data_IF_257333107863
#
_entry.id   IF_257333107863
#
_cell.length_a   1.000
_cell.length_b   1.000
_cell.length_c   1.000
_cell.angle_alpha   90.00
_cell.angle_beta   90.00
_cell.angle_gamma   90.00
#
_symmetry.space_group_name_H-M   'P 1'
#
loop_
_entity.id
_entity.type
_entity.pdbx_description
1 polymer ?
#
# COMPACT_ATOMS: atom_id res chain seq x y z
N UNK A 1 4.46 11.95 -0.32
CA UNK A 1 3.35 12.94 -0.50
C UNK A 1 2.11 12.06 -0.84
N UNK A 2 1.97 11.07 -1.03
CA UNK A 2 0.69 9.76 -1.28
C UNK A 2 -0.05 10.17 0.37
N UNK A 3 0.00 10.07 0.90
CA UNK A 3 -0.37 9.34 2.31
C UNK A 3 -1.70 10.12 2.92
N UNK A 4 -1.82 11.59 2.64
CA UNK A 4 -2.81 12.10 2.87
C UNK A 4 -4.07 11.26 2.32
N UNK A 5 -3.91 11.13 0.85
CA UNK A 5 -5.10 10.70 -0.01
C UNK A 5 -4.88 9.15 0.41
N UNK A 6 -4.06 8.83 1.03
CA UNK A 6 -4.59 6.70 1.10
C UNK A 6 -5.32 6.86 2.82
N UNK A 7 -4.62 7.94 3.65
CA UNK A 7 -5.24 8.25 4.94
C UNK A 7 -7.05 8.22 4.79
N UNK A 8 -6.76 9.38 3.82
CA UNK A 8 -8.71 9.88 3.83
C UNK A 8 -9.63 8.37 3.61
N UNK A 9 -8.92 7.96 2.12
CA UNK A 9 -9.45 6.67 1.61
C UNK A 9 -9.93 5.47 2.64
N UNK A 10 -8.59 5.10 3.38
CA UNK A 10 -8.75 3.87 4.17
C UNK A 10 -9.44 4.17 5.29
N UNK A 11 -9.67 5.35 5.89
CA UNK A 11 -10.52 6.06 7.03
C UNK A 11 -12.19 5.32 6.59
N UNK A 12 -12.21 5.90 4.76
CA UNK A 12 -13.77 6.18 4.66
C UNK A 12 -14.17 4.54 4.07
N UNK A 13 -13.16 4.02 3.67
CA UNK A 13 -13.40 2.29 3.34
C UNK A 13 -13.70 1.57 4.46
N UNK A 14 -12.75 1.85 5.75
CA UNK A 14 -12.64 1.36 6.72
C UNK A 14 -13.02 1.74 8.21
N UNK A 15 -14.59 2.44 8.37
CA UNK A 15 -14.82 3.38 9.18
C UNK A 15 -14.42 3.02 10.73
N UNK A 16 -14.82 1.23 10.86
CA UNK A 16 -14.68 0.20 11.82
C UNK A 16 -13.18 0.34 12.33
N UNK A 17 -12.35 0.95 12.18
CA UNK A 17 -10.54 1.18 12.14
C UNK A 17 -10.39 2.14 13.68
N UNK A 18 -11.56 3.07 13.42
CA UNK A 18 -11.33 3.88 14.80
C UNK A 18 -12.01 3.59 15.94
N UNK A 19 -12.40 2.03 15.87
CA UNK A 19 -13.31 1.66 17.20
C UNK A 19 -12.46 0.40 17.26
N UNK A 20 -11.84 -0.79 15.93
CA UNK A 20 -11.63 -1.55 16.21
C UNK A 20 -9.99 -1.95 15.37
N UNK A 21 -9.01 -1.17 16.03
CA UNK A 21 -7.59 -1.13 15.47
C UNK A 21 -7.17 -2.52 15.67
N UNK A 22 -7.01 -3.32 16.13
CA UNK A 22 -6.83 -4.57 16.40
C UNK A 22 -6.91 -5.27 15.05
N UNK A 23 -8.28 -5.36 14.11
CA UNK A 23 -8.56 -5.94 13.13
C UNK A 23 -7.46 -5.33 12.13
N UNK A 24 -6.92 -4.85 11.97
CA UNK A 24 -6.12 -4.11 10.79
C UNK A 24 -5.24 -4.09 11.06
N UNK A 25 -4.14 -4.11 10.24
CA UNK A 25 -2.37 -3.96 10.29
C UNK A 25 -1.90 -3.39 8.93
N UNK A 26 -1.33 -2.48 9.04
CA UNK A 26 -0.37 -2.15 7.91
C UNK A 26 0.83 -2.58 7.83
N UNK A 27 1.19 -3.06 6.33
CA UNK A 27 2.39 -4.05 6.42
C UNK A 27 3.21 -3.39 5.02
N UNK A 28 4.91 -3.29 5.86
CA UNK A 28 5.79 -3.19 4.52
C UNK A 28 6.55 -4.01 3.94
N UNK A 29 6.22 -3.92 2.82
CA UNK A 29 6.53 -5.25 1.64
C UNK A 29 8.04 -5.58 1.96
N UNK A 30 8.87 -4.44 2.87
CA UNK A 30 10.40 -4.65 2.97
C UNK A 30 10.66 -3.97 3.86
N UNK A 31 11.94 -4.27 4.28
CA UNK A 31 13.03 -3.90 5.26
C UNK A 31 12.80 -2.18 5.07
N UNK A 32 13.06 -1.75 3.92
CA UNK A 32 13.58 -0.65 3.47
C UNK A 32 12.53 0.64 2.92
N UNK A 33 11.05 0.29 3.26
CA UNK A 33 9.99 0.80 3.61
C UNK A 33 8.90 0.95 4.41
N UNK A 34 9.80 0.22 5.81
CA UNK A 34 9.35 0.47 7.11
C UNK A 34 8.91 1.60 7.77
N UNK A 35 10.26 2.86 7.21
CA UNK A 35 9.90 3.90 7.73
C UNK A 35 8.39 4.86 7.22
N UNK A 36 8.45 4.69 6.05
CA UNK A 36 7.21 5.07 5.55
C UNK A 36 5.59 4.25 5.25
N UNK A 37 5.78 2.93 5.69
CA UNK A 37 4.73 2.51 5.88
C UNK A 37 4.10 2.98 8.09
N UNK A 38 5.02 2.81 8.48
CA UNK A 38 4.83 3.24 9.81
C UNK A 38 4.64 4.74 10.18
N UNK A 39 4.67 5.74 9.26
CA UNK A 39 4.31 7.29 9.69
C UNK A 39 2.83 6.97 9.08
N UNK A 40 2.46 5.98 7.75
CA UNK A 40 1.08 5.54 7.39
C UNK A 40 0.52 4.81 8.84
N UNK A 41 0.82 3.87 9.22
CA UNK A 41 0.21 3.41 10.37
C UNK A 41 -0.50 4.35 11.39
N UNK A 42 0.45 4.85 11.39
CA UNK A 42 0.25 6.05 12.80
C UNK A 42 -0.79 6.80 12.40
N UNK A 43 -1.04 7.48 11.44
CA UNK A 43 -1.81 8.22 10.61
C UNK A 43 -3.36 7.65 10.68
N UNK A 44 -3.14 6.48 10.28
CA UNK A 44 -4.62 5.01 10.19
C UNK A 44 -5.11 4.40 11.74
N UNK A 45 -4.33 4.65 12.72
CA UNK A 45 -4.25 4.68 13.88
C UNK A 45 -4.63 2.53 14.09
N UNK A 46 -3.31 2.32 12.79
CA UNK A 46 -3.41 0.59 13.29
C UNK A 46 -1.70 -0.04 13.64
N UNK A 47 -1.78 -1.12 13.60
CA UNK A 47 -0.57 -1.76 14.09
C UNK A 47 0.38 -1.72 12.84
N UNK A 48 1.69 -2.26 12.54
CA UNK A 48 2.79 -2.19 12.05
C UNK A 48 3.23 -4.01 11.91
N UNK A 49 3.42 -4.38 10.51
CA UNK A 49 3.71 -5.60 10.33
C UNK A 49 5.02 -5.68 9.03
N UNK A 50 6.18 -6.59 8.80
CA UNK A 50 6.71 -6.06 7.98
C UNK A 50 6.97 -7.29 7.16
N UNK A 51 7.25 -7.30 6.06
CA UNK A 51 7.96 -8.72 5.15
C UNK A 51 9.18 -8.64 4.94
N UNK A 52 10.26 -9.45 6.31
CA UNK A 52 11.18 -9.32 5.64
C UNK A 52 11.52 -10.60 4.69
N UNK A 53 12.28 -9.75 3.34
CA UNK A 53 12.92 -10.89 2.32
C UNK A 53 14.37 -11.48 2.36
N UNK A 54 14.33 -12.84 2.51
CA UNK A 54 16.08 -12.85 2.92
C UNK A 54 16.31 -13.84 1.87
N UNK A 55 17.15 -13.42 1.11
CA UNK A 55 18.09 -14.70 0.24
C UNK A 55 18.88 -15.24 1.09
N UNK A 56 18.56 -16.36 1.47
CA UNK A 56 19.55 -17.31 1.69
C UNK A 56 20.93 -17.80 1.26
N UNK A 57 20.90 -17.96 -0.21
CA UNK A 57 21.69 -18.30 -1.43
C UNK A 57 21.21 -17.94 -2.97
N UNK A 58 22.07 -17.63 -3.63
CA UNK A 58 22.34 -17.67 -4.67
C UNK A 58 21.46 -19.17 -5.34
N UNK A 59 20.72 -19.30 -5.86
CA UNK A 59 19.43 -20.40 -6.69
C UNK A 59 18.78 -21.00 -5.55
N UNK A 60 18.11 -20.34 -4.13
CA UNK A 60 17.28 -21.17 -3.17
C UNK A 60 15.87 -19.89 -3.45
N UNK A 61 14.97 -20.57 -3.41
CA UNK A 61 13.40 -19.68 -3.15
C UNK A 61 13.45 -18.83 -2.37
N UNK A 62 13.01 -17.78 -2.51
CA UNK A 62 12.94 -16.51 -1.46
C UNK A 62 12.39 -17.04 -0.25
N UNK A 63 12.79 -16.82 0.55
CA UNK A 63 11.65 -17.06 1.79
C UNK A 63 11.74 -15.50 2.72
N UNK A 64 9.89 -15.38 2.09
CA UNK A 64 9.93 -14.32 2.66
C UNK A 64 9.06 -14.89 4.02
N UNK A 65 9.51 -14.23 5.45
CA UNK A 65 9.35 -13.58 6.81
C UNK A 65 8.40 -12.73 7.19
N UNK A 66 7.09 -12.96 8.05
CA UNK A 66 6.61 -11.77 8.48
C UNK A 66 6.55 -11.67 9.49
N UNK A 67 7.51 -10.84 10.11
CA UNK A 67 7.43 -10.32 11.37
C UNK A 67 6.12 -8.90 11.76
N UNK A 68 5.30 -9.11 12.81
CA UNK A 68 4.10 -8.72 13.67
C UNK A 68 3.56 -9.74 13.52
N UNK A 69 2.26 -9.24 13.92
CA UNK A 69 1.13 -10.09 14.25
C UNK A 69 0.09 -9.59 12.87
N UNK A 70 -0.59 -10.65 12.08
CA UNK A 70 -1.12 -10.65 10.84
C UNK A 70 -2.43 -11.75 10.93
N UNK A 71 -2.13 -12.57 11.71
CA UNK A 71 -2.87 -13.51 11.96
C UNK A 71 -4.66 -13.19 11.91
N UNK A 72 -5.54 -13.35 11.46
CA UNK A 72 -7.14 -13.08 11.36
C UNK A 72 -7.53 -11.51 11.36
N UNK A 73 -6.55 -10.70 10.67
CA UNK A 73 -6.24 -9.58 10.55
C UNK A 73 -6.62 -8.69 9.00
N UNK A 74 -6.98 -7.78 8.78
CA UNK A 74 -7.07 -7.29 7.42
C UNK A 74 -5.61 -6.58 7.20
N UNK A 75 -4.86 -6.90 6.45
CA UNK A 75 -3.58 -6.38 5.98
C UNK A 75 -3.69 -5.32 4.80
N UNK A 76 -2.60 -4.10 5.32
CA UNK A 76 -2.42 -3.14 4.11
C UNK A 76 -0.91 -2.93 3.62
N UNK A 77 -0.78 -3.48 2.05
CA UNK A 77 0.82 -3.15 1.98
C UNK A 77 1.11 -1.79 1.84
N UNK A 78 2.00 -1.48 2.19
CA UNK A 78 2.06 0.34 1.84
C UNK A 78 3.36 0.42 0.97
N UNK A 79 3.65 0.72 -0.20
CA UNK A 79 5.03 1.24 -1.06
C UNK A 79 4.41 2.30 -1.50
N UNK A 80 5.74 2.89 -2.12
CA UNK A 80 6.04 4.07 -2.75
C UNK A 80 5.48 3.84 -4.27
N UNK A 81 6.09 2.81 -5.19
CA UNK A 81 5.93 2.04 -6.39
C UNK A 81 5.71 0.78 -6.86
N UNK A 82 5.00 0.81 -7.45
CA UNK A 82 4.80 -0.82 -8.06
C UNK A 82 4.95 -0.66 -9.43
N UNK A 83 6.19 -1.47 -9.89
CA UNK A 83 6.49 -1.39 -11.28
C UNK A 83 6.20 -2.82 -11.74
N UNK A 84 6.64 -3.78 -11.76
CA UNK A 84 6.17 -5.39 -12.30
C UNK A 84 5.47 -6.09 -11.32
N UNK A 85 4.80 -5.82 -9.90
CA UNK A 85 4.04 -6.33 -9.32
C UNK A 85 4.64 -7.74 -8.43
N UNK A 86 6.10 -8.31 -8.51
CA UNK A 86 6.10 -9.57 -8.34
C UNK A 86 6.50 -9.35 -7.14
N UNK A 87 7.30 -8.63 -6.29
CA UNK A 87 7.50 -8.51 -4.77
C UNK A 87 6.04 -8.45 -4.10
N UNK A 88 5.24 -7.56 -4.36
CA UNK A 88 4.00 -6.97 -3.87
C UNK A 88 3.41 -8.23 -3.95
N UNK A 89 2.71 -9.00 -5.09
CA UNK A 89 1.90 -10.41 -5.07
C UNK A 89 2.57 -11.38 -4.16
N UNK A 90 3.87 -11.30 -4.29
CA UNK A 90 4.23 -12.63 -3.34
C UNK A 90 4.22 -11.78 -1.91
N UNK A 91 4.24 -10.47 -1.17
CA UNK A 91 4.26 -10.20 0.18
C UNK A 91 2.78 -10.70 0.31
N UNK A 92 2.20 -10.28 -0.28
CA UNK A 92 0.21 -10.59 -0.36
C UNK A 92 0.10 -11.71 0.02
N UNK A 93 0.99 -13.05 -0.99
CA UNK A 93 0.68 -14.39 -0.58
C UNK A 93 1.43 -14.74 1.00
N UNK A 94 2.55 -14.08 0.96
CA UNK A 94 2.99 -14.37 2.14
C UNK A 94 2.42 -13.95 3.66
N UNK A 95 1.56 -13.10 3.38
CA UNK A 95 0.28 -12.75 4.23
C UNK A 95 -0.58 -13.87 4.86
N UNK A 96 -1.15 -13.99 3.48
CA UNK A 96 -2.57 -14.88 3.65
C UNK A 96 -1.81 -16.61 3.95
N UNK A 97 -0.74 -16.69 3.60
CA UNK A 97 0.08 -17.79 4.33
C UNK A 97 0.08 -18.06 5.83
N UNK A 98 0.73 -16.61 6.36
CA UNK A 98 0.82 -16.18 7.77
C UNK A 98 -0.67 -16.43 8.14
N UNK A 99 -1.80 -16.41 8.04
CA UNK A 99 -3.19 -16.39 8.31
C UNK A 99 -3.50 -15.03 8.53
N UNK A 100 -3.40 -14.56 7.62
CA UNK A 100 -4.08 -12.60 7.15
C UNK A 100 -5.75 -13.00 6.43
N UNK A 101 -6.56 -12.43 7.28
CA UNK A 101 -7.66 -12.21 6.72
C UNK A 101 -8.09 -11.86 5.41
N UNK A 102 -7.39 -11.00 4.98
CA UNK A 102 -7.87 -10.18 3.61
C UNK A 102 -6.52 -9.27 3.28
N UNK A 103 -5.65 -9.18 2.44
CA UNK A 103 -4.73 -8.87 1.94
C UNK A 103 -5.59 -7.09 1.19
N UNK A 104 -5.22 -5.89 1.46
CA UNK A 104 -5.16 -5.28 0.23
C UNK A 104 -3.64 -4.25 0.37
N UNK A 105 -3.57 -3.39 -0.78
CA UNK A 105 -2.05 -2.65 -1.26
C UNK A 105 -2.16 -1.57 -1.36
N UNK A 106 -1.43 -0.10 -1.17
CA UNK A 106 -1.37 1.13 -1.66
C UNK A 106 0.01 1.41 -2.39
N UNK A 107 0.25 2.26 -3.51
CA UNK A 107 1.33 2.55 -3.61
C UNK A 107 0.97 3.51 -4.44
N UNK A 108 2.08 4.72 -4.24
CA UNK A 108 1.78 6.04 -4.59
C UNK A 108 1.82 5.77 -6.24
N UNK A 109 2.95 5.73 -6.82
CA UNK A 109 3.29 5.39 -8.02
C UNK A 109 2.71 3.96 -8.78
N UNK A 110 1.80 3.85 -9.65
CA UNK A 110 1.62 2.79 -10.30
C UNK A 110 2.07 2.61 -11.92
N UNK A 111 3.30 2.27 -12.01
CA UNK A 111 4.18 1.81 -13.01
C UNK A 111 4.06 1.00 -14.47
N UNK A 112 3.11 -0.35 -13.41
CA UNK A 112 2.26 -1.27 -13.84
C UNK A 112 2.74 -1.98 -15.21
N UNK A 113 4.39 -2.01 -15.06
CA UNK A 113 4.87 -2.62 -16.45
C UNK A 113 4.54 -3.72 -16.55
N UNK A 114 5.02 -4.61 -17.71
CA UNK A 114 5.12 -5.78 -18.33
C UNK A 114 4.25 -6.33 -17.70
N UNK A 115 4.10 -7.56 -16.85
CA UNK A 115 2.99 -8.77 -16.25
C UNK A 115 1.96 -8.03 -14.98
N UNK A 116 2.51 -6.64 -14.64
CA UNK A 116 1.74 -6.84 -13.47
C UNK A 116 0.29 -6.78 -13.47
N UNK A 117 -0.31 -6.44 -14.18
CA UNK A 117 -1.93 -6.74 -14.22
C UNK A 117 -2.21 -7.82 -14.12
N UNK A 118 -1.62 -9.23 -14.95
CA UNK A 118 -1.84 -10.20 -14.96
C UNK A 118 -1.80 -10.93 -13.17
N UNK A 119 -0.40 -10.34 -12.67
CA UNK A 119 -0.06 -10.84 -11.76
C UNK A 119 -0.81 -9.85 -10.31
N UNK A 120 -1.50 -9.22 -10.30
CA UNK A 120 -2.32 -8.53 -9.80
C UNK A 120 -4.10 -8.89 -9.72
N UNK A 121 -4.58 -9.20 -10.87
CA UNK A 121 -5.16 -10.09 -11.13
C UNK A 121 -5.43 -11.41 -10.82
N UNK A 122 -4.49 -12.21 -10.68
CA UNK A 122 -4.38 -13.96 -10.06
C UNK A 122 -3.61 -13.62 -9.07
N UNK A 123 -3.33 -12.64 -8.18
CA UNK A 123 -2.61 -12.67 -6.55
C UNK A 123 -3.95 -12.56 -5.64
N UNK A 124 -4.18 -12.94 -4.38
CA UNK A 124 -4.51 -13.04 -3.23
C UNK A 124 -5.20 -11.65 -2.48
N UNK A 125 -4.67 -10.45 -3.40
CA UNK A 125 -4.85 -9.09 -3.10
C UNK A 125 -5.97 -9.09 -3.42
N UNK A 126 -7.28 -8.51 -2.37
CA UNK A 126 -8.43 -7.92 -2.61
C UNK A 126 -8.34 -6.88 -3.50
N UNK A 127 -8.08 -6.06 -3.33
CA UNK A 127 -7.31 -4.41 -3.98
C UNK A 127 -6.10 -3.77 -3.96
N UNK A 128 -5.51 -2.76 -5.14
CA UNK A 128 -3.97 -2.60 -5.46
C UNK A 128 -4.88 -0.98 -5.80
N UNK A 129 -4.52 -0.46 -4.67
CA UNK A 129 -5.33 1.07 -4.66
C UNK A 129 -3.69 2.26 -5.12
N UNK A 130 -4.05 2.89 -6.54
CA UNK A 130 -2.56 3.33 -7.26
C UNK A 130 -3.05 5.29 -6.80
N UNK A 131 -2.44 6.49 -6.87
CA UNK A 131 -2.76 7.48 -7.31
C UNK A 131 -2.36 7.64 -8.52
N UNK A 132 -3.25 8.86 -9.39
CA UNK A 132 -2.85 8.90 -10.50
C UNK A 132 -1.32 9.93 -10.86
N UNK A 133 -0.41 9.88 -10.52
CA UNK A 133 0.64 10.31 -10.75
C UNK A 133 1.27 9.64 -12.14
N UNK A 134 0.47 8.14 -12.21
CA UNK A 134 1.21 7.81 -13.79
C UNK A 134 -0.19 7.26 -14.31
N UNK A 135 -0.26 7.62 -15.63
CA UNK A 135 -1.54 7.59 -16.38
C UNK A 135 -1.60 5.83 -16.15
N UNK A 136 -2.62 5.20 -16.25
CA UNK A 136 -3.15 3.50 -16.38
C UNK A 136 -3.02 3.27 -17.62
N UNK A 137 -2.26 3.04 -18.49
CA UNK A 137 -1.91 2.46 -19.69
C UNK A 137 -2.44 1.43 -20.92
N UNK A 138 -3.37 1.00 -19.64
CA UNK A 138 -4.27 -0.65 -20.02
C UNK A 138 -6.09 0.39 -19.53
N UNK A 139 -6.82 0.23 -20.55
CA UNK A 139 -7.80 0.30 -19.89
C UNK A 139 -8.49 -0.98 -20.29
N UNK A 140 -8.15 -1.75 -18.54
CA UNK A 140 -7.89 -3.20 -18.46
C UNK A 140 -9.17 -2.87 -17.32
N UNK A 141 -10.29 -3.49 -17.18
CA UNK A 141 -11.58 -3.52 -16.42
C UNK A 141 -11.13 -4.37 -15.09
N UNK A 142 -9.40 -4.05 -14.68
CA UNK A 142 -9.69 -5.13 -13.79
C UNK A 142 -10.15 -4.11 -12.42
N UNK A 143 -10.89 -4.86 -12.05
CA UNK A 143 -11.77 -4.64 -10.66
C UNK A 143 -10.53 -5.02 -9.61
N UNK A 144 -9.50 -4.97 -9.46
CA UNK A 144 -8.66 -4.75 -8.49
C UNK A 144 -7.89 -3.69 -8.48
N UNK A 145 -8.03 -3.16 -9.53
CA UNK A 145 -6.93 -2.20 -9.34
C UNK A 145 -7.70 -0.65 -9.22
N UNK A 146 -7.11 0.38 -8.27
CA UNK A 146 -8.15 2.01 -8.47
C UNK A 146 -7.20 2.96 -8.13
N UNK A 147 -7.33 3.85 -8.98
CA UNK A 147 -6.59 5.10 -9.15
C UNK A 147 -7.22 6.28 -8.13
N UNK A 148 -6.98 6.80 -7.55
CA UNK A 148 -7.15 8.08 -6.64
C UNK A 148 -6.72 9.15 -7.05
N UNK A 149 -7.36 10.05 -7.30
CA UNK A 149 -7.01 11.55 -7.68
C UNK A 149 -5.86 12.53 -6.48
N UNK A 150 -4.52 12.70 -7.20
CA UNK A 150 -3.92 13.87 -6.60
C UNK A 150 -4.33 15.18 -6.29
N UNK A 151 -4.86 15.73 -7.42
CA UNK A 151 -5.31 16.91 -7.71
C UNK A 151 -5.73 17.81 -6.96
N UNK A 152 -6.77 17.05 -5.75
CA UNK A 152 -7.02 18.16 -4.56
C UNK A 152 -5.94 18.39 -3.71
N UNK A 153 -4.90 17.83 -3.85
CA UNK A 153 -3.80 18.02 -2.57
C UNK A 153 -2.86 18.70 -3.23
N UNK A 154 -2.48 18.73 -4.56
CA UNK A 154 -1.80 19.82 -5.53
C UNK A 154 -2.39 21.14 -5.48
N UNK A 155 -3.69 21.15 -5.58
CA UNK A 155 -3.98 22.64 -6.05
C UNK A 155 -4.37 22.98 -4.20
N UNK A 156 -4.12 22.25 -2.91
CA UNK A 156 -4.37 22.82 -2.08
C UNK A 156 -2.45 23.93 -2.13
N UNK A 157 -1.57 22.63 -2.38
CA UNK A 157 -0.31 22.78 -1.98
C UNK A 157 0.21 24.42 -2.82
N UNK A 158 -0.33 24.37 -4.02
CA UNK A 158 -0.09 26.03 -5.08
C UNK A 158 -1.24 26.73 -4.16
N UNK A 159 -2.28 26.83 -3.63
CA UNK A 159 -2.79 28.09 -2.82
C UNK A 159 -2.19 28.75 -1.94
N UNK A 160 -1.56 27.24 -0.81
CA UNK A 160 -0.63 27.71 0.21
C UNK A 160 0.49 28.68 -0.35
N UNK A 161 1.43 27.93 -1.54
CA UNK A 161 2.70 28.61 -2.06
C UNK A 161 2.34 30.10 -2.11
N UNK A 162 1.34 30.38 -3.18
CA UNK A 162 0.36 31.56 -3.86
C UNK A 162 0.30 32.68 -2.82
N UNK A 163 -0.69 31.93 -1.51
CA UNK A 163 -0.62 32.81 -0.31
C UNK A 163 0.53 33.13 0.41
N UNK A 164 1.91 32.83 0.51
CA UNK A 164 2.53 33.01 1.25
C UNK A 164 2.31 32.01 3.03
N UNK A 165 1.57 30.67 2.85
CA UNK A 165 1.70 30.16 3.71
C UNK A 165 2.58 28.77 3.87
N UNK A 166 2.92 27.88 4.93
CA UNK A 166 3.52 26.73 4.91
C UNK A 166 2.14 25.62 4.36
N UNK A 167 3.01 24.86 3.36
CA UNK A 167 2.84 23.20 2.77
C UNK A 167 2.88 22.27 4.23
N UNK A 168 3.65 22.68 5.31
CA UNK A 168 3.85 21.54 6.60
C UNK A 168 1.99 20.36 6.83
N UNK A 169 1.19 21.41 6.70
CA UNK A 169 0.01 21.00 7.52
C UNK A 169 -0.58 19.83 6.27
N UNK A 170 -0.44 19.73 4.95
CA UNK A 170 -0.71 19.01 4.12
C UNK A 170 -0.20 17.42 3.50
N UNK A 171 0.96 17.30 4.81
CA UNK A 171 1.50 16.02 4.78
C UNK A 171 1.74 15.17 6.09
#
# INVERSE_FOLDING_TARGET
>A
LGNPTFVNYYLEKFPETRYNHEEFVVVSPDVGSVSRARTFAAKVHMGLAIVDKRRQKANVCEVMNVIGDVKDRTCILYDDLVDTAGSLCNAAQALIDNGAKEVYACATHGVLSGPAFDRIETSPMKALVVLNTIPLTRNTASNKIKQLDVAPIFARAIAHIHGGTSIADLF
#
